data_IF_895590476663
#
_entry.id   IF_895590476663
#
_cell.length_a   1.000
_cell.length_b   1.000
_cell.length_c   1.000
_cell.angle_alpha   90.00
_cell.angle_beta   90.00
_cell.angle_gamma   90.00
#
_symmetry.space_group_name_H-M   'P 1'
#
loop_
_entity.id
_entity.type
_entity.pdbx_description
1 polymer ?
#
# COMPACT_ATOMS: atom_id res chain seq x y z
N UNK A 1 1.36 46.81 2.71
CA UNK A 1 2.72 47.25 2.36
C UNK A 1 2.61 47.90 0.91
N UNK A 2 2.44 46.96 -0.12
CA UNK A 2 2.51 47.60 -1.44
C UNK A 2 1.51 48.30 -1.36
N UNK A 3 0.18 47.73 -1.08
CA UNK A 3 -1.13 48.51 -0.77
C UNK A 3 -0.76 50.06 -0.24
N UNK A 4 -0.49 50.00 0.48
CA UNK A 4 -0.24 51.61 1.62
C UNK A 4 1.01 52.82 0.77
N UNK A 5 1.51 51.54 0.29
CA UNK A 5 2.46 52.89 -0.68
C UNK A 5 2.23 53.07 -2.13
N UNK A 6 0.79 52.18 -2.86
CA UNK A 6 0.46 53.09 -3.87
C UNK A 6 -0.78 53.67 -3.58
N UNK A 7 -1.35 53.67 -2.82
CA UNK A 7 -2.62 54.22 -2.50
C UNK A 7 -3.13 55.73 -1.64
N UNK A 8 -1.44 55.43 -0.52
CA UNK A 8 -1.68 56.50 0.32
C UNK A 8 -0.38 57.28 -0.23
N UNK A 9 0.51 56.98 -1.05
CA UNK A 9 2.06 57.81 -1.54
C UNK A 9 2.87 57.83 -0.24
N UNK A 10 2.76 56.87 0.83
CA UNK A 10 3.68 57.14 1.65
C UNK A 10 4.75 56.47 1.81
N UNK A 11 6.28 57.46 2.71
CA UNK A 11 7.22 56.92 2.04
C UNK A 11 7.44 55.30 2.85
N UNK A 12 8.53 54.37 2.27
CA UNK A 12 8.61 53.32 2.66
C UNK A 12 9.28 53.13 4.24
N UNK A 13 9.58 53.96 4.18
CA UNK A 13 10.11 54.27 5.74
C UNK A 13 9.13 54.72 6.66
N UNK A 14 8.23 55.39 6.47
CA UNK A 14 7.08 55.54 7.19
C UNK A 14 6.28 54.75 7.64
N UNK A 15 5.89 53.80 6.05
CA UNK A 15 4.96 52.53 5.68
C UNK A 15 5.81 51.41 7.20
N UNK A 16 6.88 51.11 6.82
CA UNK A 16 7.69 49.96 7.72
C UNK A 16 7.66 50.70 9.38
N UNK A 17 7.65 51.73 9.62
CA UNK A 17 7.68 52.22 10.89
C UNK A 17 6.16 51.77 11.54
N UNK A 18 5.25 52.14 10.69
CA UNK A 18 4.09 52.07 10.93
C UNK A 18 3.69 50.72 11.18
N UNK A 19 4.35 49.68 10.14
CA UNK A 19 4.07 48.03 10.23
C UNK A 19 4.95 47.68 11.18
N UNK A 20 5.32 48.21 12.03
CA UNK A 20 7.21 47.80 12.77
C UNK A 20 7.91 47.03 12.29
N UNK A 21 8.28 46.90 10.91
CA UNK A 21 8.66 46.04 10.20
C UNK A 21 10.30 47.15 10.17
N UNK A 22 10.93 45.99 10.05
CA UNK A 22 12.46 46.47 9.81
C UNK A 22 12.42 46.30 7.65
N UNK A 23 13.06 47.45 6.92
CA UNK A 23 13.04 48.27 5.85
C UNK A 23 13.55 46.80 5.35
N UNK A 24 14.72 46.03 5.43
CA UNK A 24 15.12 44.71 4.82
C UNK A 24 14.60 43.65 4.71
N UNK A 25 13.05 43.45 5.59
CA UNK A 25 12.30 42.54 4.95
C UNK A 25 11.26 43.15 4.17
N UNK A 26 11.04 44.41 4.86
CA UNK A 26 10.05 45.23 3.10
C UNK A 26 10.36 44.90 1.76
N UNK A 27 11.75 44.98 1.81
CA UNK A 27 12.57 45.09 0.39
C UNK A 27 12.74 43.79 -0.02
N UNK A 28 12.64 42.75 0.90
CA UNK A 28 12.76 41.24 1.23
C UNK A 28 12.11 40.67 -0.15
N UNK A 29 12.91 40.04 -1.73
CA UNK A 29 12.02 39.24 -2.62
C UNK A 29 12.56 37.66 -2.50
N UNK A 30 11.51 37.14 -2.29
CA UNK A 30 12.15 35.46 -2.29
C UNK A 30 12.47 35.44 -3.63
N UNK A 31 13.83 34.88 -3.73
CA UNK A 31 14.51 34.20 -4.61
C UNK A 31 14.06 32.75 -4.68
N UNK A 32 12.79 32.58 -4.88
CA UNK A 32 12.85 31.03 -4.70
C UNK A 32 12.15 30.49 -5.99
N UNK A 33 12.96 29.32 -6.46
CA UNK A 33 12.46 29.18 -7.99
C UNK A 33 12.18 27.74 -7.70
N UNK A 34 10.91 27.33 -7.97
CA UNK A 34 9.95 25.99 -7.34
C UNK A 34 9.06 25.43 -8.41
N UNK A 35 9.21 26.49 -9.84
CA UNK A 35 8.00 26.25 -11.13
C UNK A 35 8.44 24.79 -11.34
N UNK A 36 9.79 24.41 -11.41
CA UNK A 36 9.82 23.06 -11.62
C UNK A 36 9.50 21.69 -11.27
N UNK A 37 9.48 22.15 -9.60
CA UNK A 37 8.56 21.13 -8.36
C UNK A 37 7.46 21.29 -8.96
N UNK A 38 6.81 22.68 -9.17
CA UNK A 38 5.38 22.59 -9.42
C UNK A 38 4.52 22.21 -10.30
N UNK A 39 5.34 22.23 -11.79
CA UNK A 39 4.86 21.70 -12.53
C UNK A 39 4.87 19.91 -12.44
N UNK A 40 5.89 19.30 -12.25
CA UNK A 40 6.26 17.76 -11.76
C UNK A 40 5.02 17.57 -10.62
N UNK A 41 4.81 18.35 -9.78
CA UNK A 41 3.95 17.91 -9.09
C UNK A 41 2.69 17.85 -9.18
N UNK A 42 2.44 18.66 -10.17
CA UNK A 42 0.99 19.11 -10.85
C UNK A 42 0.90 17.76 -11.40
N UNK A 43 1.11 16.91 -12.19
CA UNK A 43 1.46 15.87 -13.49
C UNK A 43 1.75 14.87 -12.07
N UNK A 44 2.14 14.66 -11.30
CA UNK A 44 2.44 13.47 -10.41
C UNK A 44 0.59 13.83 -9.49
N UNK A 45 0.51 14.75 -9.49
CA UNK A 45 -1.20 14.87 -8.69
C UNK A 45 -2.09 14.36 -9.90
N UNK A 46 -2.23 14.46 -11.21
CA UNK A 46 -3.25 14.47 -12.14
C UNK A 46 -2.92 12.47 -11.89
N UNK A 47 -1.66 12.03 -12.12
CA UNK A 47 -1.62 10.62 -12.42
C UNK A 47 -1.93 10.00 -11.00
N UNK A 48 -1.70 10.50 -9.60
CA UNK A 48 -2.36 10.40 -8.59
C UNK A 48 -2.93 10.77 -7.93
N UNK A 49 -4.26 11.23 -8.40
CA UNK A 49 -5.48 11.67 -7.62
C UNK A 49 -5.46 11.50 -5.92
N UNK A 50 -5.74 10.61 -5.33
CA UNK A 50 -5.61 9.97 -3.99
C UNK A 50 -4.33 10.42 -3.42
N UNK A 51 -3.44 10.70 -4.08
CA UNK A 51 -2.03 10.50 -3.04
C UNK A 51 -1.57 11.78 -2.42
N UNK A 52 -1.11 12.09 -1.47
CA UNK A 52 -1.13 12.96 -0.16
C UNK A 52 0.44 13.42 -0.91
N UNK A 53 0.84 14.37 -0.08
CA UNK A 53 2.30 15.23 -0.75
C UNK A 53 3.43 14.19 -0.25
N UNK A 54 3.15 13.80 1.05
CA UNK A 54 4.11 12.78 1.62
C UNK A 54 4.46 11.20 0.26
N UNK A 55 3.91 11.08 -0.38
CA UNK A 55 4.29 10.09 -1.43
C UNK A 55 4.67 10.89 -2.92
N UNK A 56 3.60 11.64 -2.99
CA UNK A 56 4.27 12.52 -4.17
C UNK A 56 5.70 12.65 -3.87
N UNK A 57 5.85 13.05 -2.38
CA UNK A 57 7.56 13.59 -2.65
C UNK A 57 8.80 12.99 -2.58
N UNK A 58 8.38 11.02 -2.44
CA UNK A 58 9.26 10.06 -2.69
C UNK A 58 9.24 10.23 -3.93
N UNK A 59 7.92 10.17 -5.00
CA UNK A 59 8.83 10.24 -6.32
C UNK A 59 9.73 11.42 -6.79
N UNK A 60 9.46 12.55 -5.95
CA UNK A 60 10.07 13.70 -6.38
C UNK A 60 11.42 13.88 -6.01
N UNK A 61 11.58 13.04 -5.09
CA UNK A 61 12.93 12.65 -4.55
C UNK A 61 13.85 11.71 -4.74
N UNK A 62 13.31 10.71 -5.76
CA UNK A 62 13.66 9.96 -6.54
C UNK A 62 14.45 10.54 -7.59
N UNK A 63 13.52 11.68 -8.09
CA UNK A 63 13.84 12.12 -9.27
C UNK A 63 14.97 13.43 -8.99
N UNK A 64 14.27 14.45 -7.93
CA UNK A 64 15.03 15.36 -7.91
C UNK A 64 15.76 15.58 -6.69
N UNK A 65 15.88 14.94 -5.59
CA UNK A 65 16.50 15.28 -4.14
C UNK A 65 15.50 16.65 -3.25
N UNK A 66 14.70 16.33 -3.99
CA UNK A 66 13.62 17.70 -3.35
C UNK A 66 13.68 17.36 -1.86
N UNK A 67 13.43 18.30 -0.98
CA UNK A 67 13.46 17.84 0.31
C UNK A 67 11.89 18.08 0.87
N UNK A 68 11.14 17.02 1.80
CA UNK A 68 10.15 17.29 2.14
C UNK A 68 9.44 18.25 2.36
N UNK A 69 9.70 19.28 3.31
CA UNK A 69 9.01 20.60 3.51
C UNK A 69 9.12 21.20 2.43
N UNK A 70 9.67 21.66 1.78
CA UNK A 70 9.91 22.00 0.14
C UNK A 70 8.88 21.43 -0.47
N UNK A 71 8.60 20.64 -0.58
CA UNK A 71 7.42 19.49 -1.42
C UNK A 71 6.05 20.17 -0.70
N UNK A 72 5.69 19.92 0.57
CA UNK A 72 4.83 20.29 0.97
C UNK A 72 3.81 21.74 1.23
N UNK A 73 4.95 22.52 1.14
CA UNK A 73 4.97 24.03 1.14
C UNK A 73 3.77 24.31 -0.73
N UNK A 74 4.81 23.70 -1.62
CA UNK A 74 4.52 24.28 -2.59
C UNK A 74 3.60 23.16 -3.04
N UNK A 75 2.80 21.77 -2.89
CA UNK A 75 1.24 21.26 -2.53
C UNK A 75 0.27 21.79 -1.82
N UNK A 76 0.70 22.50 -0.68
CA UNK A 76 -0.52 23.27 -0.40
C UNK A 76 -0.64 24.74 -1.09
N UNK A 77 0.45 25.36 -1.65
CA UNK A 77 0.18 26.94 -2.55
C UNK A 77 -0.30 26.33 -4.07
N UNK A 78 -0.44 24.95 -4.15
CA UNK A 78 -0.87 24.73 -5.37
C UNK A 78 -2.31 24.04 -5.09
N UNK A 79 -3.08 24.51 -4.20
CA UNK A 79 -4.17 23.62 -3.30
C UNK A 79 -4.62 22.06 -3.89
N UNK A 80 -3.68 21.17 -3.58
CA UNK A 80 -3.82 20.03 -4.41
C UNK A 80 -4.10 18.98 -2.78
N UNK A 81 -4.48 19.38 -1.62
CA UNK A 81 -5.00 19.19 -0.74
C UNK A 81 -5.72 17.62 -0.49
N UNK A 82 -5.62 16.62 -0.67
CA UNK A 82 -6.55 16.03 -0.76
C UNK A 82 -7.64 15.95 0.26
N UNK A 83 -8.90 16.46 0.42
CA UNK A 83 -9.66 16.15 1.48
C UNK A 83 -10.01 15.20 1.79
N UNK A 84 -9.25 14.78 3.31
CA UNK A 84 -9.60 13.34 4.22
C UNK A 84 -11.46 13.50 5.03
N UNK A 85 -11.79 12.40 4.90
CA UNK A 85 -12.95 12.06 5.45
C UNK A 85 -12.33 11.85 6.92
N UNK A 86 -12.89 12.47 8.07
CA UNK A 86 -12.30 12.45 9.18
C UNK A 86 -13.38 11.17 10.18
N UNK A 87 -12.78 9.82 10.24
CA UNK A 87 -13.70 9.09 10.98
C UNK A 87 -13.84 8.99 12.30
N UNK A 88 -14.51 8.76 12.88
CA UNK A 88 -14.89 8.47 14.06
C UNK A 88 -14.10 7.28 14.64
N UNK A 89 -12.46 7.71 15.63
CA UNK A 89 -12.04 6.66 16.03
C UNK A 89 -13.06 6.04 16.94
N UNK A 90 -13.85 4.87 16.94
CA UNK A 90 -13.74 4.46 18.41
C UNK A 90 -12.93 3.84 18.53
N UNK A 91 -12.58 4.07 19.85
CA UNK A 91 -11.29 3.18 20.46
C UNK A 91 -12.17 1.34 21.16
N UNK A 92 -11.55 0.66 20.07
CA UNK A 92 -12.21 -0.32 20.47
C UNK A 92 -11.17 -1.23 21.18
N UNK A 93 -11.40 -2.65 22.20
CA UNK A 93 -9.98 -2.85 22.18
C UNK A 93 -9.18 -3.98 21.28
N UNK A 94 -7.94 -3.93 21.09
CA UNK A 94 -8.16 -4.22 20.13
C UNK A 94 -7.17 -6.02 20.54
N UNK A 95 -7.66 -7.19 20.50
CA UNK A 95 -7.22 -8.12 20.37
C UNK A 95 -6.15 -8.45 20.18
N UNK A 96 -4.98 -9.16 20.90
CA UNK A 96 -3.57 -9.22 20.57
C UNK A 96 -3.66 -10.03 18.94
N UNK A 97 -3.31 -10.00 17.94
CA UNK A 97 -2.88 -10.17 16.84
C UNK A 97 -1.40 -11.23 16.85
N UNK A 98 -1.17 -12.55 16.74
CA UNK A 98 -0.40 -12.74 16.19
C UNK A 98 0.87 -11.85 15.32
N UNK A 99 2.02 -12.19 15.93
CA UNK A 99 2.96 -11.34 15.31
C UNK A 99 2.59 -12.19 13.85
N UNK A 100 3.23 -11.32 12.73
CA UNK A 100 3.78 -12.19 10.97
C UNK A 100 4.94 -11.86 11.64
N UNK A 101 6.05 -12.85 11.10
CA UNK A 101 7.41 -12.75 10.91
C UNK A 101 8.20 -13.04 9.68
N UNK A 102 7.42 -13.82 8.72
CA UNK A 102 7.59 -14.39 7.78
C UNK A 102 6.35 -14.04 6.56
N UNK A 103 6.85 -14.23 5.19
CA UNK A 103 5.56 -14.31 3.91
C UNK A 103 5.22 -16.03 3.81
N UNK A 104 3.90 -15.69 3.96
CA UNK A 104 3.16 -17.35 3.96
C UNK A 104 2.86 -17.57 4.89
N UNK A 105 2.82 -17.04 5.90
CA UNK A 105 2.04 -17.26 7.47
C UNK A 105 0.94 -17.45 7.88
N UNK A 106 0.55 -16.09 6.48
CA UNK A 106 -0.83 -16.13 6.79
C UNK A 106 -1.70 -15.21 5.30
N UNK A 107 -2.27 -15.63 4.35
CA UNK A 107 -3.24 -15.24 3.77
C UNK A 107 -4.45 -14.75 4.20
N UNK A 108 -4.69 -13.23 3.74
CA UNK A 108 -5.94 -12.83 3.77
C UNK A 108 -6.63 -12.51 2.53
N UNK A 109 -8.32 -12.56 2.78
CA UNK A 109 -9.12 -13.05 1.54
C UNK A 109 -10.33 -11.91 1.76
N UNK A 110 -11.08 -11.11 0.97
CA UNK A 110 -12.13 -10.76 0.90
C UNK A 110 -12.54 -10.35 -1.01
N UNK A 111 -13.95 -10.06 -0.92
CA UNK A 111 -14.22 -10.06 -2.48
C UNK A 111 -15.34 -8.20 -2.02
N UNK A 112 -14.86 -7.51 -3.06
CA UNK A 112 -15.62 -6.59 -3.66
C UNK A 112 -16.35 -6.49 -4.59
N UNK A 113 -17.20 -5.47 -4.50
CA UNK A 113 -18.24 -5.77 -5.62
C UNK A 113 -18.51 -3.98 -6.32
N UNK A 114 -18.48 -3.82 -7.73
CA UNK A 114 -18.72 -3.06 -8.51
C UNK A 114 -19.69 -3.24 -9.62
N UNK A 115 -19.87 -2.18 -10.57
CA UNK A 115 -21.10 -2.32 -12.00
C UNK A 115 -20.19 -1.91 -13.08
N UNK A 116 -20.64 -2.45 -14.36
CA UNK A 116 -19.98 -1.94 -15.55
C UNK A 116 -20.85 -0.45 -15.96
N UNK A 117 -20.56 0.32 -16.77
CA UNK A 117 -21.04 1.05 -17.38
C UNK A 117 -22.89 0.55 -18.18
N UNK A 118 -23.03 -0.91 -18.11
CA UNK A 118 -23.88 -1.42 -18.80
C UNK A 118 -25.00 -1.76 -17.62
N UNK A 119 -24.00 -1.69 -16.40
CA UNK A 119 -25.34 -2.17 -14.93
C UNK A 119 -24.95 -3.65 -14.61
N UNK A 120 -24.35 -4.49 -15.72
CA UNK A 120 -23.80 -5.90 -14.99
C UNK A 120 -22.77 -5.49 -13.46
N UNK A 121 -23.54 -6.32 -12.45
CA UNK A 121 -22.43 -6.66 -11.37
C UNK A 121 -21.50 -7.33 -11.68
N UNK A 122 -20.65 -7.29 -10.93
CA UNK A 122 -19.38 -7.80 -11.25
C UNK A 122 -18.57 -7.83 -9.44
N UNK A 123 -17.96 -9.08 -9.31
CA UNK A 123 -17.12 -9.12 -7.88
C UNK A 123 -15.89 -9.17 -8.34
N UNK A 124 -14.95 -8.58 -7.44
CA UNK A 124 -13.62 -8.75 -7.41
C UNK A 124 -13.01 -9.97 -6.36
N UNK A 125 -12.07 -10.65 -6.17
CA UNK A 125 -11.65 -11.69 -5.16
C UNK A 125 -10.23 -10.96 -5.29
N UNK A 126 -10.06 -10.87 -3.90
CA UNK A 126 -8.66 -10.37 -3.41
C UNK A 126 -7.99 -11.29 -2.65
N UNK A 127 -7.00 -11.48 -3.14
CA UNK A 127 -5.50 -12.00 -1.73
C UNK A 127 -4.25 -11.12 -1.50
N UNK A 128 -4.45 -11.69 -0.68
CA UNK A 128 -3.38 -10.48 0.08
C UNK A 128 -2.06 -11.08 1.24
N UNK A 129 -1.15 -10.91 1.13
CA UNK A 129 -0.43 -11.55 1.97
C UNK A 129 -0.15 -10.89 3.61
N UNK A 130 -0.13 -11.15 4.58
CA UNK A 130 -0.66 -9.95 5.79
C UNK A 130 0.61 -9.98 6.21
N UNK A 131 1.74 -10.33 5.59
CA UNK A 131 3.32 -10.32 6.27
C UNK A 131 3.51 -9.05 5.66
N UNK A 132 4.04 -9.46 4.02
CA UNK A 132 4.24 -8.21 3.06
C UNK A 132 3.48 -7.10 2.53
N UNK A 133 2.47 -7.54 2.26
CA UNK A 133 0.80 -6.75 2.24
C UNK A 133 1.27 -6.71 0.54
N UNK A 134 1.50 -7.84 0.26
CA UNK A 134 1.61 -7.86 -1.79
C UNK A 134 0.18 -8.41 -2.02
N UNK A 135 -0.49 -7.88 -3.10
CA UNK A 135 -1.80 -8.48 -3.52
C UNK A 135 -1.30 -9.46 -4.34
N UNK A 136 -1.44 -10.83 -4.06
CA UNK A 136 -1.31 -12.23 -4.03
C UNK A 136 -2.15 -12.14 -6.03
N UNK A 137 -3.36 -12.54 -5.24
CA UNK A 137 -4.35 -12.23 -6.48
C UNK A 137 -5.54 -10.83 -6.35
N UNK A 138 -5.93 -11.12 -7.98
CA UNK A 138 -6.99 -10.26 -8.49
C UNK A 138 -7.91 -10.07 -9.01
N UNK A 139 -8.61 -10.78 -9.01
CA UNK A 139 -9.47 -11.42 -9.84
C UNK A 139 -11.18 -10.68 -10.53
N UNK A 140 -11.46 -10.58 -11.54
CA UNK A 140 -12.50 -9.82 -11.71
C UNK A 140 -13.74 -11.49 -12.29
N UNK A 141 -14.85 -11.39 -11.45
CA UNK A 141 -15.84 -11.86 -12.54
C UNK A 141 -17.27 -11.53 -11.75
N UNK A 142 -18.02 -12.25 -12.59
CA UNK A 142 -19.67 -11.97 -12.36
C UNK A 142 -20.04 -13.02 -11.07
N UNK A 143 -19.33 -13.97 -10.93
CA UNK A 143 -19.56 -14.86 -9.83
C UNK A 143 -18.32 -15.49 -9.41
N UNK A 144 -18.29 -15.90 -7.97
CA UNK A 144 -17.32 -16.94 -7.50
C UNK A 144 -17.87 -18.04 -6.77
N UNK A 145 -18.23 -19.33 -7.96
CA UNK A 145 -17.98 -20.66 -7.26
C UNK A 145 -16.77 -20.82 -6.53
N UNK A 146 -16.96 -21.64 -5.14
CA UNK A 146 -16.04 -22.18 -4.37
C UNK A 146 -14.85 -22.80 -5.01
N UNK A 147 -14.78 -23.24 -6.12
CA UNK A 147 -14.45 -24.55 -7.32
C UNK A 147 -13.35 -23.17 -7.93
N UNK A 148 -13.88 -21.78 -8.42
CA UNK A 148 -12.97 -20.58 -8.87
C UNK A 148 -12.53 -20.27 -7.83
N UNK A 149 -12.95 -19.99 -6.44
CA UNK A 149 -12.08 -19.29 -5.66
C UNK A 149 -10.94 -20.78 -5.54
N UNK A 150 -10.80 -21.52 -5.52
CA UNK A 150 -10.15 -22.75 -5.22
C UNK A 150 -8.80 -22.43 -6.29
N UNK A 151 -9.23 -22.31 -7.39
CA UNK A 151 -8.66 -21.96 -8.61
C UNK A 151 -7.58 -21.23 -8.80
N UNK A 152 -7.95 -19.57 -7.83
CA UNK A 152 -7.35 -18.28 -8.08
C UNK A 152 -6.27 -19.08 -6.86
N UNK A 153 -6.36 -19.45 -5.59
CA UNK A 153 -5.52 -20.01 -4.75
C UNK A 153 -4.65 -20.66 -5.10
N UNK A 154 -4.76 -21.93 -5.70
CA UNK A 154 -3.57 -22.83 -6.57
C UNK A 154 -2.69 -22.22 -7.10
N UNK A 155 -3.32 -21.13 -8.54
CA UNK A 155 -2.44 -20.50 -8.91
C UNK A 155 -1.57 -19.18 -8.24
N UNK A 156 -2.17 -18.77 -7.30
CA UNK A 156 -1.79 -17.63 -6.22
C UNK A 156 -0.10 -18.77 -5.21
N UNK A 157 -0.71 -20.18 -4.96
CA UNK A 157 -0.20 -20.84 -4.37
C UNK A 157 1.59 -21.13 -5.57
N UNK A 158 1.00 -21.99 -6.61
CA UNK A 158 2.37 -21.62 -7.46
C UNK A 158 3.02 -21.08 -7.47
N UNK A 159 2.51 -19.34 -7.33
CA UNK A 159 3.46 -18.22 -7.93
C UNK A 159 4.03 -17.93 -6.41
N UNK A 160 3.73 -17.79 -5.44
CA UNK A 160 4.10 -17.41 -4.63
C UNK A 160 4.37 -18.46 -2.99
N UNK A 161 3.83 -19.64 -3.26
CA UNK A 161 4.15 -20.60 -2.18
C UNK A 161 3.24 -20.51 -1.09
N UNK A 162 2.80 -21.77 -0.72
CA UNK A 162 1.77 -22.48 0.19
C UNK A 162 1.40 -21.38 1.17
N UNK A 163 0.43 -20.63 1.74
CA UNK A 163 0.45 -20.49 2.90
C UNK A 163 0.33 -20.94 3.97
N UNK A 164 0.15 -20.75 5.53
CA UNK A 164 0.33 -21.79 6.73
C UNK A 164 -1.06 -21.59 7.04
N UNK A 165 -1.92 -20.47 6.70
CA UNK A 165 -3.37 -20.32 6.96
C UNK A 165 -3.90 -19.29 6.16
N UNK A 166 -4.91 -19.06 6.11
CA UNK A 166 -6.30 -18.16 5.41
C UNK A 166 -7.10 -17.57 6.38
N UNK A 167 -7.15 -16.45 6.22
CA UNK A 167 -8.02 -15.29 7.19
C UNK A 167 -9.03 -15.09 6.06
N UNK A 168 -10.37 -15.46 6.64
CA UNK A 168 -11.61 -14.75 5.82
C UNK A 168 -12.76 -14.32 6.31
N UNK A 169 -13.64 -13.96 5.90
CA UNK A 169 -15.60 -13.81 6.51
C UNK A 169 -15.82 -15.12 5.73
N UNK A 170 -17.03 -15.72 6.87
CA UNK A 170 -17.98 -16.73 6.80
C UNK A 170 -18.74 -16.48 5.45
N UNK A 171 -18.43 -16.01 4.38
CA UNK A 171 -19.03 -16.39 2.93
C UNK A 171 -19.53 -17.71 2.58
N UNK A 172 -20.56 -17.92 1.99
CA UNK A 172 -20.91 -19.20 1.61
C UNK A 172 -19.81 -19.36 0.58
N UNK A 173 -19.37 -18.95 -0.20
CA UNK A 173 -18.21 -19.68 -1.53
C UNK A 173 -16.79 -19.86 0.19
N UNK A 174 -17.03 -19.35 0.81
CA UNK A 174 -16.02 -19.77 1.94
C UNK A 174 -15.87 -20.98 2.76
N UNK A 175 -17.18 -21.10 2.90
CA UNK A 175 -17.66 -22.20 3.93
C UNK A 175 -18.03 -23.46 3.38
N UNK A 176 -18.13 -23.48 2.28
CA UNK A 176 -18.56 -24.66 1.11
C UNK A 176 -17.74 -26.19 1.48
N UNK A 177 -18.61 -26.83 1.30
CA UNK A 177 -17.72 -28.46 1.70
C UNK A 177 -16.68 -28.63 0.79
N UNK A 178 -16.75 -28.01 -0.46
CA UNK A 178 -15.53 -28.10 -1.36
C UNK A 178 -14.18 -27.28 -0.48
N UNK A 179 -14.45 -25.59 -0.52
CA UNK A 179 -13.55 -25.17 -0.12
C UNK A 179 -12.83 -25.59 1.40
N UNK A 180 -13.31 -26.29 2.39
CA UNK A 180 -12.92 -26.91 3.28
C UNK A 180 -11.99 -28.19 2.89
N UNK A 181 -12.92 -28.87 2.54
CA UNK A 181 -12.03 -30.13 2.06
C UNK A 181 -10.55 -30.16 0.93
N UNK A 182 -10.69 -28.92 -0.04
CA UNK A 182 -9.32 -28.41 -0.20
C UNK A 182 -8.49 -27.48 0.36
N UNK A 183 -9.21 -27.68 1.94
CA UNK A 183 -8.03 -26.75 2.79
C UNK A 183 -7.45 -27.66 3.65
N UNK A 184 -8.15 -28.61 3.81
CA UNK A 184 -7.80 -29.83 4.64
C UNK A 184 -6.53 -30.90 3.77
N UNK A 185 -7.25 -31.32 2.08
CA UNK A 185 -5.85 -31.34 1.59
C UNK A 185 -4.81 -30.57 1.47
N UNK A 186 -4.65 -29.33 1.08
CA UNK A 186 -3.63 -28.81 0.56
C UNK A 186 -3.17 -28.18 2.56
N UNK A 187 -3.62 -28.54 3.54
CA UNK A 187 -3.14 -28.81 4.98
C UNK A 187 -2.92 -27.33 5.39
N UNK A 188 -3.66 -26.37 5.18
CA UNK A 188 -3.94 -24.80 5.27
C UNK A 188 -5.38 -24.60 6.31
N UNK A 189 -4.55 -23.84 7.30
CA UNK A 189 -5.42 -23.76 8.63
C UNK A 189 -6.41 -22.49 8.19
N UNK A 190 -7.66 -22.57 8.43
CA UNK A 190 -8.49 -21.62 8.04
C UNK A 190 -9.45 -21.02 9.48
N UNK A 191 -8.86 -19.55 9.21
CA UNK A 191 -9.01 -18.33 10.18
C UNK A 191 -10.26 -17.96 9.81
N UNK A 192 -11.54 -17.74 10.44
CA UNK A 192 -12.69 -17.60 10.30
C UNK A 192 -12.52 -16.26 10.68
N UNK A 193 -13.41 -15.29 10.27
CA UNK A 193 -13.62 -13.93 11.47
C UNK A 193 -15.30 -13.77 11.95
N UNK A 194 -15.17 -13.58 13.26
CA UNK A 194 -15.86 -14.02 14.42
C UNK A 194 -17.01 -12.70 13.52
N UNK A 195 -18.36 -13.19 13.65
CA UNK A 195 -19.37 -12.57 13.44
C UNK A 195 -19.22 -10.94 14.49
N UNK A 196 -19.14 -9.76 13.59
CA UNK A 196 -19.50 -8.44 14.27
C UNK A 196 -17.89 -7.80 14.68
N UNK A 197 -16.59 -8.07 14.13
CA UNK A 197 -15.21 -8.15 14.73
C UNK A 197 -14.92 -7.98 13.09
N UNK A 198 -15.35 -6.64 12.50
CA UNK A 198 -14.30 -6.82 11.11
C UNK A 198 -12.83 -6.24 11.10
N UNK A 199 -12.94 -5.77 12.71
CA UNK A 199 -10.91 -5.41 12.66
C UNK A 199 -10.20 -6.72 12.50
N UNK A 200 -10.71 -7.98 12.83
CA UNK A 200 -9.55 -9.35 12.24
C UNK A 200 -9.46 -9.17 11.30
N UNK A 201 -9.78 -8.51 10.24
CA UNK A 201 -9.49 -8.64 9.16
C UNK A 201 -9.13 -6.87 8.37
N UNK A 202 -8.59 -6.49 9.22
CA UNK A 202 -8.22 -4.87 9.12
C UNK A 202 -6.76 -4.79 7.66
N UNK A 203 -6.24 -5.26 7.62
CA UNK A 203 -4.93 -5.66 6.70
C UNK A 203 -6.06 -5.28 4.95
N UNK A 204 -7.26 -6.50 4.62
CA UNK A 204 -7.63 -6.59 3.59
C UNK A 204 -8.75 -5.22 3.64
N UNK A 205 -9.71 -5.18 4.67
CA UNK A 205 -10.36 -4.07 4.44
C UNK A 205 -9.39 -2.84 4.30
N UNK A 206 -8.33 -2.45 4.81
CA UNK A 206 -7.71 -1.32 4.16
C UNK A 206 -6.78 -1.66 2.65
N UNK A 207 -6.92 -2.60 2.36
CA UNK A 207 -6.84 -2.84 0.95
C UNK A 207 -7.74 -2.62 0.02
N UNK A 208 -8.92 -3.04 0.82
CA UNK A 208 -10.25 -2.82 -0.28
C UNK A 208 -10.84 -1.46 0.18
N UNK A 209 -10.41 -1.07 0.70
CA UNK A 209 -10.70 1.14 1.01
C UNK A 209 -9.64 1.44 -0.07
N UNK A 210 -8.23 1.09 -0.23
CA UNK A 210 -7.47 1.81 -1.40
C UNK A 210 -8.14 1.23 -2.74
N UNK A 211 -8.35 -0.20 -3.20
CA UNK A 211 -8.94 -0.26 -4.02
C UNK A 211 -9.90 0.36 -4.83
N UNK A 212 -11.04 0.36 -3.73
CA UNK A 212 -12.20 1.77 -4.41
C UNK A 212 -11.72 2.93 -4.30
N UNK A 213 -10.89 3.49 -3.53
CA UNK A 213 -10.60 4.75 -3.46
C UNK A 213 -9.45 5.35 -4.55
N UNK A 214 -8.90 4.04 -5.48
CA UNK A 214 -7.48 4.51 -6.34
C UNK A 214 -7.76 3.78 -7.40
N UNK A 215 -8.81 2.79 -7.63
CA UNK A 215 -9.37 2.17 -8.62
C UNK A 215 -10.86 2.41 -9.24
N UNK A 216 -11.69 1.37 -8.15
CA UNK A 216 -12.93 1.40 -8.79
C UNK A 216 -13.92 2.74 -9.07
N UNK A 217 -13.35 3.88 -7.60
CA UNK A 217 -14.71 4.96 -7.41
C UNK A 217 -13.68 5.64 -8.87
N UNK A 218 -12.81 5.54 -9.19
CA UNK A 218 -11.80 6.81 -10.08
C UNK A 218 -11.85 6.54 -11.68
N UNK A 219 -12.23 5.14 -11.45
CA UNK A 219 -12.98 4.42 -13.12
C UNK A 219 -14.14 4.45 -14.00
N UNK A 220 -14.01 4.02 -15.13
CA UNK A 220 -15.56 3.79 -15.50
C UNK A 220 -15.50 2.33 -16.31
N UNK A 221 -15.95 1.88 -16.21
CA UNK A 221 -15.74 0.17 -16.82
C UNK A 221 -16.79 -0.39 -17.47
N UNK A 222 -16.29 0.09 -18.72
CA UNK A 222 -17.36 -0.13 -20.11
C UNK A 222 -18.49 -1.48 -19.64
N UNK A 223 -17.14 -2.87 -19.87
CA UNK A 223 -17.48 -4.01 -19.64
C UNK A 223 -16.38 -5.23 -18.64
N UNK A 224 -16.97 -6.01 -18.65
CA UNK A 224 -16.06 -6.88 -17.58
C UNK A 224 -14.25 -7.25 -18.33
N UNK A 225 -14.15 -6.89 -19.29
CA UNK A 225 -13.11 -7.47 -20.00
C UNK A 225 -12.27 -6.08 -19.47
N UNK A 226 -12.66 -4.58 -19.82
CA UNK A 226 -12.65 -3.41 -19.39
C UNK A 226 -11.98 -3.60 -17.97
N UNK A 227 -12.92 -3.87 -17.02
CA UNK A 227 -13.03 -4.02 -15.62
C UNK A 227 -11.97 -4.49 -15.13
N UNK A 228 -11.54 -6.33 -15.78
CA UNK A 228 -10.19 -6.82 -15.89
C UNK A 228 -8.84 -6.34 -15.88
N UNK A 229 -8.98 -5.26 -17.16
CA UNK A 229 -7.31 -4.92 -17.45
C UNK A 229 -6.96 -3.81 -16.54
N UNK A 230 -8.20 -2.93 -16.43
CA UNK A 230 -7.86 -1.79 -15.07
C UNK A 230 -7.56 -2.11 -13.62
N UNK A 231 -8.58 -3.01 -13.44
CA UNK A 231 -7.97 -3.98 -12.00
C UNK A 231 -6.71 -4.14 -12.11
N UNK A 232 -6.00 -5.54 -12.76
CA UNK A 232 -5.17 -5.76 -13.02
C UNK A 232 -3.71 -4.71 -13.08
N UNK A 233 -4.11 -3.99 -13.80
CA UNK A 233 -3.01 -2.79 -14.14
C UNK A 233 -2.90 -2.62 -12.73
N UNK A 234 -3.95 -1.57 -11.94
CA UNK A 234 -3.73 -0.46 -10.54
C UNK A 234 -3.05 -2.23 -9.73
N UNK A 235 -3.72 -3.96 -9.76
CA UNK A 235 -2.72 -4.42 -9.13
C UNK A 235 -1.24 -4.40 -8.87
N UNK A 236 -0.59 -4.63 -10.57
CA UNK A 236 0.61 -4.19 -10.50
C UNK A 236 0.87 -2.61 -10.23
N UNK A 237 0.29 -1.85 -10.39
CA UNK A 237 0.61 -0.34 -9.36
C UNK A 237 0.98 -0.38 -7.96
N UNK A 238 0.02 -1.32 -7.27
CA UNK A 238 -0.12 -1.65 -5.96
C UNK A 238 0.99 -2.03 -5.81
N UNK A 239 1.41 -3.14 -6.05
CA UNK A 239 2.63 -3.73 -5.74
C UNK A 239 4.32 -3.44 -5.98
N UNK A 240 4.25 -2.82 -7.22
CA UNK A 240 5.90 -2.29 -8.02
C UNK A 240 5.93 -0.83 -7.28
N UNK A 241 4.88 0.09 -7.66
CA UNK A 241 4.91 1.35 -7.73
C UNK A 241 4.40 1.62 -6.13
N UNK A 242 3.51 1.90 -5.76
CA UNK A 242 2.64 2.09 -4.59
C UNK A 242 3.74 2.20 -3.29
N UNK A 243 4.32 3.21 -2.73
CA UNK A 243 5.01 3.05 -1.33
C UNK A 243 4.06 2.90 0.00
N UNK A 244 4.33 2.46 0.75
CA UNK A 244 3.36 1.18 1.85
C UNK A 244 4.27 1.76 3.11
N UNK A 245 3.90 2.62 4.11
CA UNK A 245 3.64 3.31 5.33
C UNK A 245 4.56 2.25 5.87
N UNK A 246 3.64 1.47 6.51
CA UNK A 246 4.45 0.26 7.50
C UNK A 246 6.00 -0.28 6.79
N UNK A 247 5.94 -0.36 5.73
CA UNK A 247 7.31 -0.60 5.07
C UNK A 247 8.23 -0.02 5.14
N UNK A 248 8.30 1.05 5.96
CA UNK A 248 9.41 1.82 5.24
C UNK A 248 9.25 2.68 4.18
N UNK A 249 8.31 2.78 3.48
CA UNK A 249 7.77 3.49 2.47
C UNK A 249 8.44 2.68 0.83
N UNK A 250 8.85 1.63 1.44
CA UNK A 250 9.08 0.76 0.26
C UNK A 250 7.90 0.28 -0.57
N UNK A 251 8.17 0.10 -1.75
CA UNK A 251 6.70 -1.08 -2.67
C UNK A 251 6.75 -2.12 -2.12
N UNK A 252 5.66 -2.94 -2.22
CA UNK A 252 5.65 -4.71 -1.96
C UNK A 252 6.41 -5.53 -2.22
N UNK A 253 6.82 -5.40 -3.80
CA UNK A 253 8.07 -6.39 -3.82
C UNK A 253 9.10 -5.90 -3.53
N UNK A 254 9.60 -4.85 -3.62
CA UNK A 254 10.72 -4.17 -3.08
C UNK A 254 11.16 -4.81 -1.32
N UNK A 255 10.13 -5.18 -0.88
CA UNK A 255 10.10 -5.80 0.66
C UNK A 255 10.44 -6.60 0.60
N UNK A 256 9.32 -7.96 -0.26
CA UNK A 256 9.01 -9.19 -0.17
C UNK A 256 10.90 -9.74 -1.01
N UNK A 257 11.33 -9.25 -1.85
CA UNK A 257 12.24 -9.17 -2.66
C UNK A 257 13.61 -9.16 -1.30
N UNK A 258 13.90 -8.23 -0.89
CA UNK A 258 14.79 -7.70 0.55
C UNK A 258 14.32 -9.12 1.14
N UNK A 259 13.39 -9.08 1.51
CA UNK A 259 13.33 -10.50 2.41
C UNK A 259 13.73 -11.75 2.21
N UNK A 260 13.60 -12.14 1.17
CA UNK A 260 13.72 -13.41 0.50
C UNK A 260 15.23 -13.41 0.29
N UNK A 261 16.24 -12.60 -0.13
CA UNK A 261 17.34 -11.85 -0.43
C UNK A 261 18.28 -12.41 1.08
N UNK A 262 17.61 -11.52 2.14
CA UNK A 262 17.81 -11.75 3.84
C UNK A 262 17.82 -13.55 4.12
N UNK A 263 16.70 -13.94 3.89
CA UNK A 263 16.24 -14.91 4.36
C UNK A 263 17.43 -16.08 3.63
N UNK A 264 17.54 -16.21 2.46
CA UNK A 264 18.78 -16.70 1.77
C UNK A 264 19.95 -16.72 2.04
N UNK A 265 20.67 -15.29 2.58
CA UNK A 265 21.78 -15.25 3.36
C UNK A 265 22.16 -16.17 4.69
N UNK A 266 20.88 -15.84 5.56
CA UNK A 266 20.88 -16.35 6.96
C UNK A 266 21.17 -17.78 6.63
N UNK A 267 20.23 -18.57 5.35
CA UNK A 267 20.13 -20.28 5.55
C UNK A 267 21.70 -20.64 4.69
N UNK A 268 22.22 -19.83 4.44
CA UNK A 268 23.25 -20.19 3.89
C UNK A 268 24.42 -20.01 4.73
N UNK A 269 24.67 -18.95 5.45
CA UNK A 269 25.88 -18.60 6.75
C UNK A 269 24.98 -20.33 7.92
N UNK A 270 23.71 -20.35 8.11
CA UNK A 270 23.78 -21.49 8.79
C UNK A 270 24.02 -22.80 8.32
N UNK A 271 24.13 -23.33 7.23
CA UNK A 271 24.69 -24.65 6.59
C UNK A 271 25.94 -24.20 6.61
N UNK A 272 26.72 -22.96 6.73
CA UNK A 272 28.20 -22.82 6.41
C UNK A 272 28.90 -23.19 7.86
N UNK A 273 28.07 -22.88 8.84
CA UNK A 273 27.73 -23.33 10.57
C UNK A 273 28.18 -25.05 10.84
N UNK A 274 27.03 -25.17 9.91
CA UNK A 274 26.83 -26.38 10.46
C UNK A 274 27.81 -27.50 9.78
N UNK A 275 28.12 -27.20 8.58
CA UNK A 275 29.73 -27.88 7.78
C UNK A 275 30.28 -27.97 8.84
N UNK A 276 31.45 -26.56 9.08
CA UNK A 276 32.42 -26.27 9.88
C UNK A 276 32.34 -27.12 11.43
N UNK A 277 30.79 -27.22 12.06
CA UNK A 277 30.99 -28.18 13.14
C UNK A 277 30.65 -29.03 13.27
N UNK A 278 30.22 -30.02 11.77
CA UNK A 278 30.44 -31.13 11.67
C UNK A 278 32.17 -31.79 11.07
N UNK A 279 32.86 -30.64 10.50
CA UNK A 279 34.23 -31.14 10.19
C UNK A 279 35.02 -30.99 12.01
N UNK A 280 34.36 -30.45 12.35
CA UNK A 280 35.62 -30.29 13.46
C UNK A 280 34.62 -31.13 14.58
N UNK A 281 34.05 -31.81 15.00
CA UNK A 281 33.41 -33.16 15.79
C UNK A 281 33.68 -34.52 14.82
N UNK A 282 34.05 -34.19 13.66
CA UNK A 282 34.51 -36.05 12.83
C UNK A 282 36.07 -36.22 12.97
N UNK A 283 36.92 -34.93 13.50
CA UNK A 283 38.16 -34.75 14.05
C UNK A 283 38.85 -35.26 15.25
N UNK A 284 38.08 -35.34 16.15
CA UNK A 284 37.89 -35.71 17.08
C UNK A 284 37.30 -37.26 17.78
N UNK A 285 37.08 -37.97 16.63
CA UNK A 285 36.61 -39.47 16.94
C UNK A 285 37.93 -40.60 16.09
N UNK A 286 39.24 -39.66 15.55
CA UNK A 286 40.57 -40.79 15.25
C UNK A 286 41.47 -40.33 15.77
N UNK A 287 41.74 -41.17 17.56
CA UNK A 287 42.67 -41.21 18.19
C UNK A 287 42.55 -42.07 18.95
N UNK A 288 43.26 -43.35 18.30
CA UNK A 288 43.08 -44.40 19.00
C UNK A 288 43.64 -45.02 20.37
#
# INVERSE_FOLDING_TARGET
MRRLLEEFKASERHVCELMAVPRSSGRYRSRRDDRRIEERLRELAREHPRFGYRRLHLYLHKEMGVNHKKVQRVYRELGLSVKRTRRKHLRRALQPRAVLTAPNQEWALDFASDVTAAGQRFRVFGVLDSFTRQCLALEVATSFPSRRVTSVLERAIAAYGKPQSIRSDNGPELTSRHYLAWAIEWKIDLLHIQPGKPTQNGGMESFNGKLRDECLNTSWFWNLFDARKKISAWKTEYNSRRPHSSLAYRTRDEFALQWQAASLSEAKSMARISRVKATLTGSASLRP
#
